data_IF_115602058796
#
_entry.id   IF_115602058796
#
_cell.length_a   1.000
_cell.length_b   1.000
_cell.length_c   1.000
_cell.angle_alpha   90.00
_cell.angle_beta   90.00
_cell.angle_gamma   90.00
#
_symmetry.space_group_name_H-M   'P 1'
#
loop_
_entity.id
_entity.type
_entity.pdbx_description
1 polymer ?
#
# COMPACT_ATOMS: atom_id res chain seq x y z
N UNK A 1 16.72 7.65 13.99
CA UNK A 1 16.10 8.57 14.39
C UNK A 1 15.45 8.44 15.82
N UNK A 2 14.95 9.44 17.02
CA UNK A 2 14.26 8.87 18.25
C UNK A 2 12.44 8.32 17.96
N UNK A 3 13.04 7.23 18.80
CA UNK A 3 11.44 6.84 18.13
C UNK A 3 10.01 7.69 18.80
N UNK A 4 10.32 8.14 20.14
CA UNK A 4 9.03 9.42 20.09
C UNK A 4 8.86 10.40 18.89
N UNK A 5 9.87 10.43 17.58
CA UNK A 5 9.64 11.37 16.74
C UNK A 5 8.58 10.47 15.64
N UNK A 6 8.77 9.33 15.60
CA UNK A 6 8.38 8.24 14.70
C UNK A 6 7.02 8.18 14.83
N UNK A 7 7.30 7.45 16.29
CA UNK A 7 5.98 7.61 16.70
C UNK A 7 4.66 9.03 16.55
N UNK A 8 5.33 9.94 17.09
CA UNK A 8 4.78 11.69 16.89
C UNK A 8 4.20 11.23 14.84
N UNK A 9 4.91 11.35 14.20
CA UNK A 9 4.35 11.53 12.83
C UNK A 9 3.71 10.65 12.70
N UNK A 10 3.47 9.15 13.12
CA UNK A 10 2.90 8.18 12.67
C UNK A 10 1.68 8.59 13.41
N UNK A 11 1.36 8.73 14.63
CA UNK A 11 0.29 9.59 15.07
C UNK A 11 -0.52 10.37 14.18
N UNK A 12 0.25 11.47 14.18
CA UNK A 12 -0.38 12.23 12.89
C UNK A 12 -0.42 12.14 11.65
N UNK A 13 -0.15 11.26 11.00
CA UNK A 13 -0.34 10.56 9.66
C UNK A 13 -1.71 9.60 9.97
N UNK A 14 -1.86 9.49 10.83
CA UNK A 14 -3.10 8.25 11.21
C UNK A 14 -4.34 8.88 11.86
N UNK A 15 -4.55 9.97 12.71
CA UNK A 15 -5.15 10.41 13.52
C UNK A 15 -5.33 11.87 13.29
N UNK A 16 -6.81 12.44 13.35
CA UNK A 16 -6.91 13.86 13.23
C UNK A 16 -6.08 14.94 14.11
N UNK A 17 -4.48 14.64 13.71
CA UNK A 17 -3.98 15.87 14.45
C UNK A 17 -3.87 17.12 13.60
N UNK A 18 -3.82 18.35 13.55
CA UNK A 18 -3.39 19.41 12.88
C UNK A 18 -2.30 19.20 13.03
N UNK A 19 -1.21 19.94 11.65
CA UNK A 19 -0.10 20.20 11.54
C UNK A 19 0.58 21.46 12.45
N UNK A 20 -0.54 22.33 12.79
CA UNK A 20 0.04 23.35 13.91
C UNK A 20 0.40 22.19 15.16
N UNK A 21 -0.34 21.62 15.87
CA UNK A 21 0.06 20.68 16.84
C UNK A 21 0.86 19.94 16.89
N UNK A 22 0.84 19.14 15.54
CA UNK A 22 1.77 18.67 15.02
C UNK A 22 3.01 19.14 15.22
N UNK A 23 3.91 20.53 14.79
CA UNK A 23 5.00 20.52 14.74
C UNK A 23 5.16 21.05 16.20
N UNK A 24 4.31 21.94 17.14
CA UNK A 24 4.70 22.13 18.57
C UNK A 24 5.17 20.81 18.99
N UNK A 25 4.08 19.59 19.13
CA UNK A 25 4.70 18.41 19.48
C UNK A 25 6.08 17.88 19.07
N UNK A 26 6.45 18.66 17.94
CA UNK A 26 7.91 17.64 17.04
C UNK A 26 8.77 19.02 18.29
N UNK A 27 8.39 20.32 17.77
CA UNK A 27 9.29 21.30 18.69
C UNK A 27 9.96 20.88 20.16
N UNK A 28 8.78 20.18 20.89
CA UNK A 28 8.92 19.86 22.06
C UNK A 28 10.28 18.78 22.12
N UNK A 29 9.77 17.87 21.25
CA UNK A 29 10.66 17.11 21.28
C UNK A 29 12.02 16.61 21.04
N UNK A 30 12.35 18.06 19.71
CA UNK A 30 13.57 18.42 18.91
C UNK A 30 14.09 19.38 19.72
N UNK A 31 13.73 19.92 20.71
CA UNK A 31 14.04 21.23 21.66
C UNK A 31 13.95 22.75 20.84
N UNK A 32 13.66 22.71 19.67
CA UNK A 32 13.61 24.35 19.48
C UNK A 32 12.73 23.61 17.77
N UNK A 33 12.03 24.80 17.47
CA UNK A 33 11.27 24.98 16.20
C UNK A 33 12.12 24.62 14.78
N UNK A 34 12.99 25.26 15.40
CA UNK A 34 14.55 25.06 14.06
C UNK A 34 14.17 24.03 14.23
N UNK A 35 15.08 23.15 14.96
CA UNK A 35 15.44 21.46 15.12
C UNK A 35 14.19 20.80 14.26
N UNK A 36 13.01 21.05 15.14
CA UNK A 36 11.72 20.53 14.35
C UNK A 36 11.73 20.68 12.62
N UNK A 37 12.06 21.74 12.15
CA UNK A 37 11.65 21.70 10.73
C UNK A 37 13.06 21.13 9.90
N UNK A 38 14.17 20.89 10.33
CA UNK A 38 15.37 19.72 10.17
C UNK A 38 14.80 18.94 9.92
N UNK A 39 13.99 17.98 11.22
CA UNK A 39 13.84 16.82 11.08
C UNK A 39 12.68 16.81 10.07
N UNK A 40 12.16 17.32 10.07
CA UNK A 40 10.50 17.37 9.06
C UNK A 40 10.50 16.38 7.54
N UNK A 41 11.95 17.27 7.12
CA UNK A 41 11.79 16.49 5.50
C UNK A 41 12.07 15.22 5.65
N UNK A 42 12.70 14.47 6.68
CA UNK A 42 13.18 13.27 6.64
C UNK A 42 12.29 12.56 7.37
N UNK A 43 11.01 12.68 7.77
CA UNK A 43 9.66 12.22 8.00
C UNK A 43 8.86 12.11 6.84
N UNK A 44 8.59 13.46 6.44
CA UNK A 44 7.79 13.27 4.78
C UNK A 44 8.39 12.71 4.25
N UNK A 45 8.08 12.28 2.88
CA UNK A 45 8.37 11.60 1.37
C UNK A 45 9.23 12.35 0.30
N UNK A 46 10.24 12.00 -0.03
CA UNK A 46 10.82 12.74 -0.80
C UNK A 46 10.94 11.98 -2.34
N UNK A 47 9.71 12.28 -2.81
CA UNK A 47 9.35 11.92 -3.98
C UNK A 47 10.71 11.86 -5.39
N UNK A 48 11.35 12.71 -5.08
CA UNK A 48 12.89 12.70 -6.27
C UNK A 48 13.14 11.46 -6.30
N UNK A 49 13.83 10.99 -5.31
CA UNK A 49 14.29 9.78 -4.79
C UNK A 49 13.63 8.44 -5.93
N UNK A 50 11.99 8.19 -5.66
CA UNK A 50 11.37 7.36 -6.48
C UNK A 50 11.35 7.09 -8.05
N UNK A 51 11.47 7.97 -8.48
CA UNK A 51 11.92 8.44 -10.33
C UNK A 51 13.01 7.85 -10.53
N UNK A 52 14.35 7.23 -9.86
CA UNK A 52 15.29 6.86 -10.60
C UNK A 52 15.23 5.40 -10.14
N UNK A 53 14.62 4.80 -9.23
CA UNK A 53 15.20 3.44 -9.43
C UNK A 53 14.43 2.63 -10.01
N UNK A 54 13.69 3.10 -11.18
CA UNK A 54 13.49 1.76 -12.12
C UNK A 54 13.82 2.30 -13.76
N UNK A 55 14.91 1.70 -14.16
CA UNK A 55 14.82 2.39 -15.96
C UNK A 55 13.35 1.71 -16.23
N UNK A 56 12.77 2.47 -17.74
CA UNK A 56 10.98 2.44 -18.21
C UNK A 56 11.78 2.08 -19.50
N UNK A 57 13.02 1.64 -19.91
CA UNK A 57 13.00 1.19 -21.21
C UNK A 57 12.23 0.12 -21.68
N UNK A 58 12.40 -1.07 -20.94
CA UNK A 58 12.21 -2.56 -20.92
C UNK A 58 10.48 -2.23 -20.36
N UNK A 59 10.07 -1.55 -19.86
CA UNK A 59 8.77 -0.90 -19.57
C UNK A 59 7.38 -0.72 -20.87
N UNK A 60 6.72 -1.20 -20.70
CA UNK A 60 4.82 0.32 -21.11
C UNK A 60 4.70 0.41 -19.81
N UNK A 61 4.16 1.87 -19.87
CA UNK A 61 3.75 2.33 -18.93
C UNK A 61 2.66 3.18 -19.41
N UNK A 62 1.27 3.08 -18.83
CA UNK A 62 0.16 4.14 -19.16
C UNK A 62 -0.82 4.57 -18.43
N UNK A 63 -1.23 5.76 -18.42
CA UNK A 63 -2.46 6.84 -17.47
C UNK A 63 -3.50 5.61 -18.11
N UNK A 64 -4.55 5.48 -17.00
CA UNK A 64 -5.89 4.64 -17.65
C UNK A 64 -7.06 5.31 -16.77
N UNK A 65 -8.56 4.97 -16.90
CA UNK A 65 -9.63 5.36 -16.34
C UNK A 65 -10.16 3.89 -16.34
N UNK A 66 -10.78 3.54 -15.29
CA UNK A 66 -11.87 2.30 -15.45
C UNK A 66 -13.14 3.04 -14.59
N UNK A 67 -14.66 1.88 -15.15
CA UNK A 67 -16.22 2.65 -14.20
C UNK A 67 -15.69 2.23 -13.34
N UNK A 68 -16.40 2.74 -12.29
CA UNK A 68 -16.84 2.19 -11.01
C UNK A 68 -17.96 3.16 -10.59
N UNK A 69 -18.29 2.97 -9.36
CA UNK A 69 -19.41 3.41 -8.93
C UNK A 69 -19.81 5.31 -8.54
N UNK A 70 -20.36 5.63 -9.08
CA UNK A 70 -20.29 6.87 -9.09
C UNK A 70 -19.07 8.15 -9.97
N UNK A 71 -18.33 7.10 -10.91
CA UNK A 71 -17.53 8.12 -11.76
C UNK A 71 -16.88 7.49 -12.33
N UNK A 72 -15.69 7.45 -12.45
CA UNK A 72 -14.61 6.77 -13.22
C UNK A 72 -13.12 6.91 -11.87
N UNK A 73 -12.76 5.52 -11.75
CA UNK A 73 -11.00 5.69 -11.18
C UNK A 73 -9.85 5.65 -12.06
N UNK A 74 -8.73 6.50 -11.58
CA UNK A 74 -7.73 6.68 -12.51
C UNK A 74 -7.00 5.83 -11.73
N UNK A 75 -5.68 5.69 -12.78
CA UNK A 75 -4.70 4.61 -12.40
C UNK A 75 -3.59 4.62 -12.92
N UNK A 76 -2.38 3.90 -12.83
CA UNK A 76 -1.10 4.26 -13.61
C UNK A 76 -0.71 2.64 -13.43
N UNK A 77 -0.50 2.13 -15.28
CA UNK A 77 -0.25 1.07 -15.57
C UNK A 77 1.01 1.07 -16.16
N UNK A 78 1.94 -0.41 -15.35
CA UNK A 78 3.29 -0.33 -15.57
C UNK A 78 3.25 -2.34 -16.11
N UNK A 79 3.73 -2.68 -17.39
CA UNK A 79 4.25 -3.98 -17.84
C UNK A 79 5.29 -4.33 -18.35
N UNK A 80 5.89 -5.30 -18.38
CA UNK A 80 7.12 -5.29 -19.42
C UNK A 80 6.39 -4.91 -20.72
N UNK A 81 7.78 -4.42 -21.63
CA UNK A 81 7.20 -4.12 -22.61
C UNK A 81 6.92 -5.05 -23.92
N UNK A 82 7.60 -6.07 -23.81
CA UNK A 82 7.17 -7.21 -24.50
C UNK A 82 5.40 -7.82 -24.32
N UNK A 83 5.42 -7.85 -25.23
CA UNK A 83 3.68 -8.40 -26.36
C UNK A 83 3.80 -9.72 -25.01
N UNK A 84 2.74 -10.00 -24.02
CA UNK A 84 2.43 -11.23 -23.85
C UNK A 84 1.07 -10.90 -22.99
N UNK A 85 0.68 -12.14 -22.14
CA UNK A 85 -0.49 -12.16 -21.08
C UNK A 85 0.86 -12.38 -19.87
N UNK A 86 0.26 -11.72 -19.37
CA UNK A 86 0.87 -11.65 -17.62
C UNK A 86 -0.29 -11.92 -16.57
N UNK A 87 0.76 -11.95 -15.19
CA UNK A 87 -0.23 -12.42 -13.96
C UNK A 87 -0.46 -11.12 -13.89
N UNK A 88 -1.66 -10.56 -13.35
CA UNK A 88 -2.11 -9.04 -12.82
C UNK A 88 -1.96 -9.06 -11.39
N UNK A 89 -1.54 -7.71 -11.10
CA UNK A 89 -1.89 -7.16 -9.74
C UNK A 89 -1.91 -5.70 -9.57
N UNK A 90 -3.12 -5.89 -8.05
CA UNK A 90 -2.96 -4.53 -8.01
C UNK A 90 -2.27 -3.94 -6.99
N UNK A 91 -1.88 -3.07 -7.30
CA UNK A 91 -0.92 -1.65 -6.19
C UNK A 91 -1.74 -0.72 -5.20
N UNK A 92 -1.92 -0.96 -4.43
CA UNK A 92 -2.40 0.01 -3.63
C UNK A 92 -1.79 0.87 -2.50
N UNK A 93 -1.46 1.70 -2.85
CA UNK A 93 -1.00 2.90 -2.04
C UNK A 93 -1.78 3.32 -0.95
N UNK A 94 -0.41 4.08 -0.13
CA UNK A 94 -0.58 4.78 1.19
C UNK A 94 -1.78 6.01 1.24
N UNK A 95 -1.77 6.60 2.61
CA UNK A 95 -3.56 7.06 2.50
C UNK A 95 -2.30 8.65 2.27
N UNK A 96 -1.84 8.84 0.98
CA UNK A 96 -1.18 10.00 0.23
C UNK A 96 -1.75 9.69 -1.11
N UNK A 97 -2.45 8.82 -1.55
CA UNK A 97 -2.76 8.65 -3.02
C UNK A 97 -1.63 7.91 -3.66
N UNK A 98 -2.12 7.86 -5.23
CA UNK A 98 -1.18 7.59 -6.02
C UNK A 98 -0.41 8.61 -6.64
N UNK A 99 1.04 8.48 -5.56
CA UNK A 99 2.15 9.12 -5.70
C UNK A 99 3.29 8.57 -6.43
N UNK A 100 4.63 9.00 -6.64
CA UNK A 100 5.56 8.38 -7.10
C UNK A 100 6.33 7.58 -7.09
N UNK A 101 5.95 7.41 -5.51
CA UNK A 101 6.46 5.34 -4.88
C UNK A 101 5.83 4.56 -5.00
N UNK A 102 4.43 4.80 -5.49
CA UNK A 102 3.37 3.56 -5.25
C UNK A 102 3.62 3.42 -7.30
N UNK A 103 3.98 4.43 -8.20
CA UNK A 103 4.03 4.12 -9.61
C UNK A 103 5.67 3.30 -9.39
N UNK A 104 6.85 3.56 -8.86
CA UNK A 104 7.60 3.00 -8.91
C UNK A 104 7.35 1.54 -8.42
N UNK A 105 6.87 1.03 -7.41
CA UNK A 105 6.45 -0.37 -7.04
C UNK A 105 5.72 -0.67 -7.94
N UNK A 106 4.86 -0.40 -8.84
CA UNK A 106 4.15 -0.75 -9.94
C UNK A 106 5.04 -1.06 -11.35
N UNK A 107 5.93 -0.29 -11.74
CA UNK A 107 7.23 -0.55 -12.32
C UNK A 107 8.24 -2.00 -11.62
N UNK A 108 8.42 -1.58 -10.59
CA UNK A 108 9.31 -3.02 -9.75
C UNK A 108 8.45 -3.84 -10.07
N UNK A 109 6.93 -3.84 -10.03
CA UNK A 109 6.15 -5.21 -9.91
C UNK A 109 6.27 -5.78 -11.17
N UNK A 110 6.11 -4.46 -12.82
CA UNK A 110 6.37 -4.59 -13.96
C UNK A 110 7.66 -6.11 -14.52
N UNK A 111 8.49 -4.85 -13.77
CA UNK A 111 10.15 -5.69 -14.31
C UNK A 111 10.45 -6.53 -13.60
N UNK A 112 9.30 -7.47 -12.63
CA UNK A 112 9.22 -8.87 -12.02
C UNK A 112 7.99 -9.75 -12.79
N UNK A 113 8.01 -9.16 -13.90
CA UNK A 113 7.24 -10.22 -15.37
C UNK A 113 5.86 -9.90 -14.39
N UNK A 114 5.15 -8.82 -14.16
CA UNK A 114 3.62 -8.74 -13.66
C UNK A 114 2.85 -7.67 -14.68
N UNK A 115 1.53 -7.58 -15.01
CA UNK A 115 0.83 -6.40 -15.48
C UNK A 115 0.29 -5.73 -14.13
N UNK A 116 0.71 -4.63 -13.99
CA UNK A 116 0.25 -4.03 -12.64
C UNK A 116 -0.43 -3.10 -13.15
N UNK A 117 -1.53 -2.66 -11.84
CA UNK A 117 -2.30 -1.42 -12.02
C UNK A 117 -2.15 -0.63 -10.32
N UNK A 118 -1.94 -0.13 -10.74
CA UNK A 118 -2.29 1.40 -9.34
C UNK A 118 -2.64 2.25 -9.45
N UNK A 119 -4.45 2.02 -8.70
CA UNK A 119 -5.37 2.85 -8.96
C UNK A 119 -5.32 3.91 -7.90
N UNK A 120 -6.42 5.16 -8.41
CA UNK A 120 -6.11 6.48 -7.03
C UNK A 120 -7.05 6.48 -6.41
N UNK A 121 -6.96 6.31 -5.26
CA UNK A 121 -8.57 5.95 -4.25
C UNK A 121 -9.32 7.73 -4.54
N UNK A 122 -8.41 9.07 -4.42
CA UNK A 122 -8.98 10.21 -4.53
C UNK A 122 -9.54 10.26 -5.86
N UNK A 123 -9.93 9.08 -6.87
CA UNK A 123 -10.23 9.88 -8.22
C UNK A 123 -11.12 10.46 -8.12
N UNK A 124 -12.37 9.95 -7.34
CA UNK A 124 -13.67 10.95 -6.92
C UNK A 124 -14.00 12.13 -6.89
N UNK A 125 -12.38 12.57 -6.00
CA UNK A 125 -11.85 14.04 -5.18
C UNK A 125 -11.50 14.38 -6.24
N UNK A 126 -11.08 14.28 -7.78
CA UNK A 126 -10.30 14.73 -8.29
C UNK A 126 -8.81 14.27 -9.01
N UNK A 127 -8.47 13.37 -7.43
CA UNK A 127 -7.16 12.75 -7.89
C UNK A 127 -6.23 13.22 -7.05
N UNK A 128 -5.23 12.76 -6.73
CA UNK A 128 -4.27 13.15 -6.12
C UNK A 128 -3.22 14.01 -6.03
N UNK A 129 -3.68 15.21 -5.01
CA UNK A 129 -2.74 16.50 -5.30
C UNK A 129 -1.42 16.39 -4.97
N UNK A 130 -0.64 17.37 -5.62
CA UNK A 130 0.89 17.12 -5.07
C UNK A 130 1.20 17.32 -3.58
N UNK A 131 0.83 18.21 -3.20
CA UNK A 131 0.74 18.78 -1.66
C UNK A 131 0.52 16.93 -0.68
N UNK A 132 0.85 16.70 0.19
CA UNK A 132 0.92 15.42 0.97
C UNK A 132 -0.36 15.43 2.23
N UNK A 133 -0.32 16.95 2.47
CA UNK A 133 -1.54 17.14 3.69
C UNK A 133 -2.85 17.85 2.78
N UNK A 134 -2.87 17.88 1.87
CA UNK A 134 -3.94 17.95 1.14
C UNK A 134 -4.88 16.67 0.55
N UNK A 135 -3.68 15.82 0.07
CA UNK A 135 -3.99 14.39 0.31
C UNK A 135 -4.48 13.80 1.08
N UNK A 136 -3.48 13.92 2.22
CA UNK A 136 -4.25 13.10 3.33
C UNK A 136 -5.69 14.01 4.28
N UNK A 137 -5.75 14.83 4.09
CA UNK A 137 -7.32 15.65 4.18
C UNK A 137 -8.41 15.19 3.30
N UNK A 138 -8.32 15.16 2.40
CA UNK A 138 -8.84 14.19 1.19
C UNK A 138 -9.50 12.49 1.23
N UNK A 139 -8.13 12.10 2.06
CA UNK A 139 -7.97 11.03 2.61
C UNK A 139 -9.60 10.49 3.63
N UNK A 140 -9.58 11.59 4.62
CA UNK A 140 -10.77 11.46 5.56
C UNK A 140 -11.82 11.95 5.15
N UNK A 141 -11.84 12.05 3.66
CA UNK A 141 -13.74 12.33 3.68
C UNK A 141 -14.05 11.05 2.05
N UNK A 142 -13.14 10.36 2.22
CA UNK A 142 -13.60 9.16 1.66
C UNK A 142 -14.50 8.11 2.57
N UNK A 143 -15.24 7.17 1.74
CA UNK A 143 -16.34 6.47 2.17
C UNK A 143 -15.48 5.05 1.80
N UNK A 144 -15.47 4.48 3.01
CA UNK A 144 -14.60 3.20 3.08
C UNK A 144 -15.39 1.98 2.21
N UNK A 145 -16.64 1.70 2.56
CA UNK A 145 -17.38 0.61 1.44
C UNK A 145 -17.22 1.25 -0.14
N UNK A 146 -17.59 2.26 0.03
CA UNK A 146 -17.28 2.88 -1.49
C UNK A 146 -16.19 2.60 -2.49
N UNK A 147 -14.56 2.99 -0.79
CA UNK A 147 -13.59 2.56 -2.03
C UNK A 147 -13.30 0.96 -1.96
N UNK A 148 -13.57 -0.09 -1.46
CA UNK A 148 -13.37 -1.28 -1.24
C UNK A 148 -14.35 -1.78 -2.36
N UNK A 149 -15.56 -0.92 -2.97
CA UNK A 149 -15.75 -1.24 -3.66
C UNK A 149 -15.64 -0.86 -5.14
N UNK A 150 -15.24 0.25 -5.45
CA UNK A 150 -14.19 0.83 -6.23
C UNK A 150 -13.25 0.51 -6.44
N UNK A 151 -12.01 -0.10 -5.68
CA UNK A 151 -10.97 -1.03 -6.28
C UNK A 151 -11.36 -2.89 -6.13
N UNK A 152 -12.27 -3.05 -6.06
CA UNK A 152 -12.95 -4.37 -6.33
C UNK A 152 -13.27 -4.21 -7.87
N UNK A 153 -13.25 -3.40 -8.24
CA UNK A 153 -14.21 -3.06 -9.92
C UNK A 153 -12.42 -3.85 -11.09
N UNK A 154 -11.11 -3.17 -10.19
CA UNK A 154 -9.75 -3.44 -10.94
C UNK A 154 -10.10 -4.47 -11.78
N UNK A 155 -10.46 -5.30 -10.53
CA UNK A 155 -11.07 -7.12 -10.76
C UNK A 155 -11.39 -7.70 -12.04
N UNK A 156 -12.39 -6.59 -12.12
CA UNK A 156 -13.19 -6.99 -13.06
C UNK A 156 -12.73 -6.16 -14.84
N UNK A 157 -12.32 -5.29 -13.93
CA UNK A 157 -11.47 -4.42 -15.57
C UNK A 157 -10.36 -5.18 -16.24
N UNK A 158 -9.11 -5.86 -15.22
CA UNK A 158 -8.10 -6.62 -15.28
C UNK A 158 -8.00 -7.62 -16.51
N UNK A 159 -9.14 -8.56 -16.05
CA UNK A 159 -9.39 -9.62 -17.25
C UNK A 159 -9.45 -9.48 -18.03
N UNK A 160 -10.04 -8.55 -18.47
CA UNK A 160 -10.86 -8.39 -19.72
C UNK A 160 -9.57 -7.28 -20.92
N UNK A 161 -8.61 -7.32 -20.25
CA UNK A 161 -7.39 -6.79 -21.22
C UNK A 161 -6.85 -7.68 -21.91
N UNK A 162 -6.25 -7.34 -23.33
CA UNK A 162 -5.85 -8.84 -23.92
C UNK A 162 -4.04 -8.95 -23.49
N UNK A 163 -3.54 -8.22 -22.45
CA UNK A 163 -2.33 -8.36 -21.77
C UNK A 163 -2.46 -9.14 -20.72
N UNK A 164 -3.37 -9.18 -20.31
CA UNK A 164 -3.98 -10.19 -18.96
C UNK A 164 -3.50 -11.53 -18.89
N UNK A 165 -3.66 -12.38 -18.21
CA UNK A 165 -3.70 -14.07 -18.01
C UNK A 165 -4.76 -14.34 -17.24
N UNK A 166 -5.56 -13.37 -16.85
CA UNK A 166 -6.60 -13.64 -15.45
C UNK A 166 -6.54 -14.16 -14.10
N UNK A 167 -4.99 -14.82 -13.83
CA UNK A 167 -4.67 -14.70 -12.76
C UNK A 167 -4.44 -12.84 -12.02
N UNK A 168 -4.82 -13.03 -10.69
CA UNK A 168 -5.17 -12.05 -10.06
C UNK A 168 -4.77 -11.85 -8.89
N UNK A 169 -3.96 -10.98 -7.89
CA UNK A 169 -3.02 -10.37 -7.24
C UNK A 169 -3.39 -9.42 -6.61
N UNK A 170 -3.15 -8.89 -5.38
CA UNK A 170 -3.08 -7.69 -4.77
C UNK A 170 -1.94 -7.60 -3.99
N UNK A 171 -0.95 -6.12 -3.83
CA UNK A 171 -0.08 -5.83 -2.78
C UNK A 171 -1.01 -4.17 -2.40
N UNK A 172 -0.54 -3.74 -0.81
CA UNK A 172 -1.31 -2.67 0.08
C UNK A 172 0.05 -2.16 0.96
N UNK A 173 -0.33 -1.43 0.89
CA UNK A 173 0.93 -0.40 1.76
C UNK A 173 0.34 -0.40 2.84
N UNK A 174 0.12 0.43 4.15
CA UNK A 174 -0.50 1.08 5.14
C UNK A 174 -1.83 1.40 4.99
N UNK A 175 -2.93 2.11 4.67
CA UNK A 175 -4.23 2.14 4.38
C UNK A 175 -4.40 1.38 3.35
N UNK A 176 -3.68 1.12 2.29
CA UNK A 176 -3.82 -0.30 1.06
C UNK A 176 -3.32 -1.38 1.75
N UNK A 177 -2.83 -1.79 2.59
CA UNK A 177 -2.83 -2.95 3.32
C UNK A 177 -4.06 -3.91 4.15
N UNK A 178 -4.34 -2.36 4.78
CA UNK A 178 -6.11 -2.78 5.25
C UNK A 178 -6.34 -2.84 3.86
N UNK A 179 -7.00 -2.12 2.93
CA UNK A 179 -7.32 -2.61 1.92
C UNK A 179 -7.43 -3.90 0.97
N UNK A 180 -6.34 -3.98 1.00
CA UNK A 180 -5.84 -5.40 0.20
C UNK A 180 -6.49 -6.61 1.29
N UNK A 181 -6.66 -6.59 2.55
CA UNK A 181 -7.25 -7.39 3.58
C UNK A 181 -8.56 -7.26 3.09
N UNK A 182 -9.53 -6.31 2.85
CA UNK A 182 -10.68 -5.78 2.46
C UNK A 182 -11.07 -6.42 1.17
N UNK A 183 -10.44 -6.88 0.10
CA UNK A 183 -9.82 -6.99 -0.98
C UNK A 183 -10.27 -8.84 -1.06
N UNK A 184 -9.47 -9.13 -0.20
CA UNK A 184 -9.72 -10.83 0.23
C UNK A 184 -11.04 -11.18 0.57
N UNK A 185 -11.25 -10.34 1.13
CA UNK A 185 -12.99 -10.58 1.71
C UNK A 185 -13.87 -10.28 0.82
N UNK A 186 -13.73 -9.56 0.20
CA UNK A 186 -14.70 -9.22 -0.88
C UNK A 186 -14.75 -9.72 -2.51
N UNK A 187 -13.55 -9.77 -2.71
CA UNK A 187 -13.06 -10.75 -4.57
C UNK A 187 -12.86 -11.52 -4.31
N UNK A 188 -13.74 -12.79 -4.37
CA UNK A 188 -13.39 -14.20 -4.04
C UNK A 188 -12.65 -14.74 -5.39
N UNK A 189 -12.32 -14.17 -6.44
CA UNK A 189 -11.62 -14.43 -7.96
C UNK A 189 -9.96 -13.94 -7.00
N UNK A 190 -10.08 -13.36 -6.50
CA UNK A 190 -8.66 -12.89 -5.90
C UNK A 190 -8.01 -14.39 -5.60
N UNK A 191 -6.65 -14.28 -5.91
CA UNK A 191 -5.73 -15.42 -6.06
C UNK A 191 -4.88 -15.15 -4.96
N UNK A 192 -4.27 -14.39 -4.62
CA UNK A 192 -3.27 -13.60 -3.54
C UNK A 192 -3.73 -11.92 -3.32
N UNK A 193 -3.51 -11.60 -1.68
CA UNK A 193 -3.46 -10.40 -1.31
C UNK A 193 -2.02 -10.53 -0.22
N UNK A 194 -1.40 -9.58 -0.41
CA UNK A 194 -0.19 -8.23 0.22
C UNK A 194 -0.46 -8.08 0.55
N UNK A 195 -0.43 -7.84 2.40
CA UNK A 195 -0.61 -6.45 3.16
C UNK A 195 0.57 -6.09 4.22
N UNK A 196 1.46 -4.83 3.97
CA UNK A 196 2.11 -4.64 4.19
C UNK A 196 1.66 -3.55 5.23
N UNK A 197 1.72 -3.43 6.66
CA UNK A 197 1.30 -3.13 7.63
C UNK A 197 0.14 -2.32 7.80
N UNK A 198 -0.70 -3.05 7.23
CA UNK A 198 -2.30 -2.87 6.66
C UNK A 198 -3.12 -3.15 8.38
N UNK A 199 -4.39 -2.70 8.79
CA UNK A 199 -5.30 -2.70 9.60
C UNK A 199 -5.53 -4.27 9.14
N UNK A 200 -5.77 -5.24 9.78
CA UNK A 200 -6.43 -6.35 9.64
C UNK A 200 -8.17 -6.54 9.34
N UNK A 201 -8.35 -7.09 8.61
CA UNK A 201 -9.93 -7.76 8.48
C UNK A 201 -10.79 -7.97 9.63
N UNK A 202 -12.30 -7.77 9.67
CA UNK A 202 -12.32 -8.52 11.04
C UNK A 202 -12.23 -9.54 10.72
N UNK A 203 -12.38 -10.39 12.38
CA UNK A 203 -12.56 -12.11 12.10
C UNK A 203 -13.99 -12.23 12.22
N UNK A 204 -15.36 -11.76 12.03
CA UNK A 204 -16.24 -12.07 11.47
C UNK A 204 -16.23 -12.05 9.60
N UNK A 205 -15.13 -11.56 9.33
CA UNK A 205 -15.33 -11.50 7.95
C UNK A 205 -14.40 -12.28 6.95
N UNK A 206 -13.53 -12.66 8.05
CA UNK A 206 -12.43 -13.90 7.82
C UNK A 206 -12.84 -15.34 7.23
N UNK A 207 -14.16 -15.70 7.04
CA UNK A 207 -14.81 -17.08 6.41
C UNK A 207 -14.68 -16.73 5.31
N UNK A 208 -15.37 -15.59 4.50
CA UNK A 208 -15.40 -14.79 3.20
C UNK A 208 -14.20 -14.72 2.41
N UNK A 209 -12.97 -15.40 3.33
CA UNK A 209 -11.48 -14.85 2.20
C UNK A 209 -11.14 -16.64 1.17
N UNK A 210 -10.89 -16.08 0.23
CA UNK A 210 -10.39 -17.37 -0.90
C UNK A 210 -9.43 -17.38 -1.10
N UNK A 211 -8.53 -16.02 -1.00
CA UNK A 211 -7.12 -15.55 -1.23
C UNK A 211 -6.13 -16.48 -0.23
N UNK A 212 -5.27 -16.72 -0.62
CA UNK A 212 -3.74 -16.70 -0.18
C UNK A 212 -3.47 -15.55 0.37
N UNK A 213 -3.16 -15.44 1.79
CA UNK A 213 -2.70 -13.93 2.45
C UNK A 213 -1.21 -13.95 2.38
N UNK A 214 -0.88 -13.00 2.48
CA UNK A 214 0.67 -12.66 2.92
C UNK A 214 0.91 -11.40 3.42
N UNK A 215 1.32 -11.28 4.91
CA UNK A 215 1.05 -10.14 5.98
C UNK A 215 2.68 -9.80 6.74
N UNK A 216 3.12 -8.49 6.11
CA UNK A 216 4.43 -8.05 6.83
C UNK A 216 3.95 -6.82 7.68
N UNK A 217 4.47 -6.74 8.97
CA UNK A 217 4.77 -6.28 10.08
C UNK A 217 5.64 -5.81 10.86
N UNK A 218 6.24 -4.32 10.64
CA UNK A 218 7.15 -3.94 11.81
C UNK A 218 6.73 -3.90 13.33
N UNK A 219 8.03 -4.62 13.92
CA UNK A 219 7.44 -5.32 15.58
C UNK A 219 7.54 -4.08 16.15
N UNK A 220 8.05 -2.37 16.17
CA UNK A 220 7.50 -1.68 16.80
C UNK A 220 6.42 -0.88 16.06
N UNK A 221 5.82 -1.27 15.53
CA UNK A 221 4.08 -0.71 14.85
C UNK A 221 2.91 -1.27 15.80
N UNK A 222 3.05 -0.97 16.91
CA UNK A 222 2.15 -1.31 18.26
C UNK A 222 0.66 -1.03 17.59
N UNK A 223 0.56 -0.13 17.17
CA UNK A 223 -0.79 0.12 16.52
C UNK A 223 -1.80 -0.65 15.93
N UNK A 224 -0.89 -1.00 14.74
CA UNK A 224 -1.48 -2.33 13.51
C UNK A 224 -1.36 -3.37 14.28
N UNK A 225 -0.21 -3.66 14.87
CA UNK A 225 0.01 -5.36 15.52
C UNK A 225 -0.83 -5.73 16.61
N UNK A 226 -1.51 -4.58 17.79
CA UNK A 226 -2.54 -4.90 18.43
C UNK A 226 -3.83 -5.45 17.90
N UNK A 227 -4.38 -5.72 16.51
CA UNK A 227 -5.24 -6.69 15.93
C UNK A 227 -4.49 -7.67 15.98
N UNK A 228 -3.71 -8.10 15.08
CA UNK A 228 -2.95 -9.96 14.55
C UNK A 228 -3.28 -10.65 15.27
N UNK A 229 -3.46 -10.86 16.59
CA UNK A 229 -3.23 -12.57 17.49
C UNK A 229 -5.11 -12.43 17.28
N UNK A 230 -5.88 -11.31 17.21
CA UNK A 230 -7.28 -12.24 16.71
C UNK A 230 -7.53 -12.33 15.33
N UNK A 231 -6.94 -11.65 14.39
CA UNK A 231 -7.07 -12.01 12.94
C UNK A 231 -6.34 -13.40 12.69
N UNK A 232 -5.25 -13.46 13.50
CA UNK A 232 -4.49 -14.90 12.87
C UNK A 232 -5.09 -16.15 14.00
N UNK A 233 -5.87 -16.01 14.82
CA UNK A 233 -7.12 -16.73 15.16
C UNK A 233 -7.84 -17.19 14.84
N UNK A 234 -9.02 -16.25 13.91
CA UNK A 234 -9.65 -16.41 12.83
C UNK A 234 -9.05 -16.97 12.05
N UNK A 235 -7.58 -16.81 11.46
CA UNK A 235 -7.20 -17.56 9.99
C UNK A 235 -7.07 -18.80 9.97
N UNK A 236 -6.83 -19.37 10.99
CA UNK A 236 -6.62 -20.65 11.88
C UNK A 236 -7.74 -21.39 11.63
N UNK A 237 -8.87 -20.44 12.49
CA UNK A 237 -9.85 -21.10 12.77
C UNK A 237 -11.25 -22.01 11.39
N UNK A 238 -10.48 -20.63 10.45
CA UNK A 238 -11.22 -21.19 9.33
C UNK A 238 -10.30 -21.52 8.35
N UNK A 239 -9.08 -21.54 8.40
CA UNK A 239 -7.86 -22.38 7.72
C UNK A 239 -7.73 -22.28 6.22
N UNK A 240 -8.03 -20.67 6.88
CA UNK A 240 -7.03 -19.78 5.20
C UNK A 240 -5.48 -20.18 5.35
N UNK A 241 -5.21 -20.02 3.77
CA UNK A 241 -3.83 -20.01 4.05
C UNK A 241 -3.01 -18.65 4.10
N UNK A 242 -2.03 -18.83 4.49
CA UNK A 242 -1.61 -17.47 5.19
C UNK A 242 -0.10 -17.90 5.41
N UNK A 243 0.70 -16.33 5.11
CA UNK A 243 2.43 -16.31 5.87
C UNK A 243 1.90 -15.11 6.63
N UNK A 244 2.35 -14.77 7.54
CA UNK A 244 2.75 -14.06 8.31
C UNK A 244 4.45 -13.94 8.96
N UNK A 245 5.08 -12.43 8.67
CA UNK A 245 6.36 -11.92 8.94
C UNK A 245 6.25 -10.64 9.85
N UNK A 246 6.86 -11.04 11.11
CA UNK A 246 6.84 -9.89 11.93
C UNK A 246 8.80 -9.33 11.71
N UNK A 247 9.10 -8.02 11.51
CA UNK A 247 10.30 -7.14 11.00
C UNK A 247 10.95 -6.93 12.29
N UNK A 248 11.69 -7.81 12.88
CA UNK A 248 12.24 -7.30 14.05
C UNK A 248 12.97 -5.56 14.33
N UNK A 249 12.58 -4.67 15.12
CA UNK A 249 13.27 -3.49 15.84
C UNK A 249 12.52 -2.41 14.03
N UNK A 250 11.38 -3.11 13.64
CA UNK A 250 11.09 -1.92 12.40
C UNK A 250 9.74 -1.28 12.43
N UNK A 251 9.68 -0.42 12.63
CA UNK A 251 8.52 1.12 12.12
C UNK A 251 7.78 0.77 11.39
N UNK A 252 5.99 1.39 11.57
CA UNK A 252 5.59 1.03 10.53
C UNK A 252 6.24 2.22 9.10
N UNK A 253 5.61 1.48 7.58
CA UNK A 253 6.01 2.19 5.91
C UNK A 253 7.45 1.81 6.17
N UNK A 254 8.02 1.14 6.58
CA UNK A 254 9.47 0.14 6.71
C UNK A 254 9.56 0.20 5.24
N UNK A 255 8.65 -0.03 4.20
CA UNK A 255 9.05 -0.49 2.66
C UNK A 255 9.82 0.83 2.10
N UNK A 256 8.24 1.97 2.76
CA UNK A 256 8.93 2.99 1.80
C UNK A 256 10.07 4.08 1.89
N UNK A 257 10.82 3.75 0.57
CA UNK A 257 11.89 4.19 0.39
C UNK A 257 12.05 5.69 0.06
N UNK A 258 11.27 6.48 0.32
CA UNK A 258 11.33 8.20 -0.28
C UNK A 258 11.01 8.75 1.48
N UNK A 259 10.52 7.73 2.48
CA UNK A 259 10.29 7.99 3.82
C UNK A 259 11.57 7.88 4.88
N UNK A 260 13.26 8.38 4.59
CA UNK A 260 14.64 8.34 5.29
C UNK A 260 13.85 7.60 6.78
N UNK A 261 13.05 8.44 7.38
CA UNK A 261 13.02 8.09 8.94
C UNK A 261 12.55 6.34 9.44
N UNK A 262 11.86 6.07 8.42
CA UNK A 262 10.90 4.64 8.50
C UNK A 262 11.33 3.68 7.22
N UNK A 263 12.01 3.96 6.41
CA UNK A 263 12.52 3.02 5.93
C UNK A 263 13.81 2.24 6.50
N UNK A 264 13.16 0.83 6.26
CA UNK A 264 14.49 -0.23 6.53
C UNK A 264 14.70 -0.97 5.33
N UNK A 265 15.96 -1.05 4.67
CA UNK A 265 16.20 -1.16 3.29
C UNK A 265 16.28 -2.96 3.26
N UNK A 266 16.86 -3.68 4.65
CA UNK A 266 16.80 -5.10 4.94
C UNK A 266 15.44 -5.63 5.24
N UNK A 267 14.70 -5.00 5.96
CA UNK A 267 13.34 -5.45 5.47
C UNK A 267 12.43 -5.38 4.61
N UNK A 268 12.72 -3.77 3.74
CA UNK A 268 11.84 -3.81 2.72
C UNK A 268 12.79 -4.96 1.38
N UNK A 269 13.78 -5.13 1.19
CA UNK A 269 14.42 -5.72 0.49
C UNK A 269 13.78 -7.40 0.17
N UNK A 270 13.53 -7.66 1.47
CA UNK A 270 13.20 -9.33 1.84
C UNK A 270 11.56 -9.29 2.06
N UNK A 271 11.11 -8.25 2.50
CA UNK A 271 9.80 -8.19 2.20
C UNK A 271 9.24 -8.50 0.64
N UNK A 272 9.64 -7.42 0.00
CA UNK A 272 9.59 -7.33 -1.38
C UNK A 272 9.96 -8.67 -2.08
N UNK A 273 10.71 -9.48 -1.50
CA UNK A 273 11.64 -10.77 -2.67
C UNK A 273 10.36 -11.82 -1.97
N UNK A 274 10.25 -11.92 -0.73
CA UNK A 274 8.70 -12.82 0.20
C UNK A 274 7.25 -12.43 -0.77
N UNK A 275 7.04 -11.16 -1.41
CA UNK A 275 6.41 -10.92 -1.97
C UNK A 275 6.36 -11.67 -3.96
N UNK A 276 7.52 -11.28 -4.30
CA UNK A 276 7.67 -11.58 -5.47
C UNK A 276 7.40 -13.41 -5.28
N UNK A 277 8.24 -13.85 -4.53
CA UNK A 277 7.78 -15.53 -4.70
C UNK A 277 6.57 -16.10 -4.02
N UNK A 278 5.81 -15.46 -3.31
CA UNK A 278 4.35 -15.74 -3.27
C UNK A 278 3.30 -15.18 -4.17
N UNK A 279 3.44 -14.21 -4.90
CA UNK A 279 3.07 -14.46 -6.51
C UNK A 279 3.43 -15.11 -7.51
N UNK A 280 4.77 -15.47 -7.64
CA UNK A 280 5.22 -17.20 -8.12
C UNK A 280 4.55 -17.84 -8.09
N UNK A 281 4.27 -18.70 -6.51
CA UNK A 281 3.32 -19.81 -6.66
C UNK A 281 2.32 -19.56 -6.76
N UNK A 282 1.14 -18.45 -6.56
CA UNK A 282 0.24 -18.35 -6.57
C UNK A 282 -0.69 -17.76 -8.15
N UNK A 283 -0.14 -17.06 -9.07
CA UNK A 283 -0.15 -16.23 -10.17
C UNK A 283 0.45 -16.83 -11.27
N UNK A 284 1.57 -17.61 -11.11
CA UNK A 284 2.46 -18.03 -12.32
C UNK A 284 2.19 -19.82 -12.42
#
# INVERSE_FOLDING_TARGET
MDQRIITLYDEYTHKPLSREVFLKKLAMLTGSLAAAMTVLPMLEGNYAVAQTHINEEDLFTERITYPTTGGEMKGYIARPKKEAKYPTVVIIHENRGLNPHIEDVARRAAKAGYLALAPDALSLLGGTPANEDEARAMFQKLDSAQNTTNFAKAFAYLPARKDSNGKMGCVGFCWGGAMSNQLAVHVPELKAAVAFYGRQADAVDVPKIKAALQLHYGSLDERINAGIPAFEAALKENKINYELYMYEGVNHAFHNDTSAARYNEAAAKLAWQRTLDFWGKHLK
#
